data_IF_727646108492
#
_entry.id   IF_727646108492
#
_cell.length_a   1.000
_cell.length_b   1.000
_cell.length_c   1.000
_cell.angle_alpha   90.00
_cell.angle_beta   90.00
_cell.angle_gamma   90.00
#
_symmetry.space_group_name_H-M   'P 1'
#
loop_
_entity.id
_entity.type
_entity.pdbx_description
1 polymer ?
#
# COMPACT_ATOMS: atom_id res chain seq x y z
N UNK A 1 2.63 -11.86 -2.65
CA UNK A 1 3.39 -12.23 -2.04
C UNK A 1 3.31 -12.53 -0.13
N UNK A 2 4.27 -12.55 0.90
CA UNK A 2 3.99 -12.49 1.89
C UNK A 2 4.18 -11.30 2.39
N UNK A 3 3.50 -10.70 3.52
CA UNK A 3 3.33 -9.63 4.06
C UNK A 3 4.78 -9.52 4.81
N UNK A 4 5.43 -9.94 5.22
CA UNK A 4 7.10 -9.59 5.15
C UNK A 4 7.71 -8.75 3.93
N UNK A 5 7.41 -9.50 2.76
CA UNK A 5 7.46 -9.07 1.44
C UNK A 5 7.41 -7.41 1.63
N UNK A 6 6.27 -6.97 1.96
CA UNK A 6 5.19 -5.71 1.75
C UNK A 6 6.52 -4.73 2.74
N UNK A 7 6.50 -5.02 3.87
CA UNK A 7 7.26 -4.76 4.92
C UNK A 7 8.39 -4.48 4.46
N UNK A 8 9.04 -5.05 4.30
CA UNK A 8 10.39 -4.87 3.57
C UNK A 8 10.33 -3.47 2.54
N UNK A 9 9.07 -3.44 1.41
CA UNK A 9 8.94 -2.80 0.78
C UNK A 9 8.45 -1.51 1.07
N UNK A 10 8.03 -1.46 2.45
CA UNK A 10 7.63 0.02 3.28
C UNK A 10 8.81 0.29 4.13
N UNK A 11 10.15 -0.55 4.23
CA UNK A 11 11.00 -0.04 5.19
C UNK A 11 12.20 0.43 3.69
N UNK A 12 12.35 0.07 2.81
CA UNK A 12 12.73 0.39 1.79
C UNK A 12 12.43 2.14 1.51
N UNK A 13 11.17 2.21 0.93
CA UNK A 13 9.93 3.37 0.87
C UNK A 13 10.14 4.49 2.28
N UNK A 14 10.33 4.05 3.37
CA UNK A 14 10.54 4.88 3.85
C UNK A 14 11.66 5.19 4.41
N UNK A 15 13.06 4.88 4.14
CA UNK A 15 14.43 4.98 4.14
C UNK A 15 14.59 5.79 3.01
N UNK A 16 14.01 5.61 2.13
CA UNK A 16 14.18 6.89 0.93
C UNK A 16 13.52 8.04 1.43
N UNK A 17 11.94 7.97 1.48
CA UNK A 17 11.77 9.45 1.93
C UNK A 17 12.41 9.98 3.72
N UNK A 18 13.06 9.46 4.46
CA UNK A 18 13.78 9.75 5.83
C UNK A 18 15.08 10.51 4.82
N UNK A 19 15.92 9.80 4.47
CA UNK A 19 16.91 10.15 3.07
C UNK A 19 16.74 12.21 2.72
N UNK A 20 15.13 11.71 2.11
CA UNK A 20 15.14 13.01 0.79
C UNK A 20 14.17 13.89 1.59
N UNK A 21 13.81 13.87 2.73
CA UNK A 21 12.89 14.85 3.36
C UNK A 21 13.04 14.76 4.55
N UNK A 22 14.48 14.81 4.94
CA UNK A 22 15.24 14.50 6.38
C UNK A 22 13.60 14.45 7.64
N UNK A 23 12.98 13.71 7.53
CA UNK A 23 11.85 12.91 8.21
C UNK A 23 12.24 12.61 9.64
N UNK A 24 11.50 12.67 10.72
CA UNK A 24 11.85 11.46 11.72
C UNK A 24 11.92 10.33 11.20
N UNK A 25 12.91 9.24 11.48
CA UNK A 25 13.10 8.00 11.25
C UNK A 25 12.44 7.20 11.72
N UNK A 26 11.52 7.13 13.02
CA UNK A 26 10.81 6.39 13.58
C UNK A 26 9.43 6.43 13.58
N UNK A 27 8.96 7.66 13.26
CA UNK A 27 7.50 8.16 12.56
C UNK A 27 7.38 7.71 11.64
N UNK A 28 8.70 7.63 10.29
CA UNK A 28 8.17 7.43 9.29
C UNK A 28 7.87 6.29 9.17
N UNK A 29 9.41 5.36 9.43
CA UNK A 29 9.28 3.55 9.49
C UNK A 29 8.25 3.12 9.69
N UNK A 30 7.74 2.96 11.08
CA UNK A 30 6.58 2.82 12.09
C UNK A 30 5.51 3.15 10.69
N UNK A 31 5.35 4.82 10.07
CA UNK A 31 3.77 4.76 9.63
C UNK A 31 3.90 4.16 8.07
N UNK A 32 4.78 4.57 7.35
CA UNK A 32 4.95 3.46 5.77
C UNK A 32 4.89 1.72 5.96
N UNK A 33 5.60 1.40 7.43
CA UNK A 33 5.46 0.07 6.97
C UNK A 33 4.02 -0.42 7.22
N UNK A 34 3.03 0.39 8.04
CA UNK A 34 1.67 -0.02 8.73
C UNK A 34 0.56 0.17 7.09
N UNK A 35 1.13 1.25 6.83
CA UNK A 35 0.36 1.82 5.45
C UNK A 35 0.74 0.50 4.49
N UNK A 36 2.07 -0.32 4.36
CA UNK A 36 2.38 -1.20 3.03
C UNK A 36 1.79 -2.77 3.83
N UNK A 37 1.21 -2.50 4.67
CA UNK A 37 0.65 -4.02 5.47
C UNK A 37 -0.85 -4.11 5.67
N UNK A 38 -1.67 -2.88 5.20
CA UNK A 38 -3.17 -2.45 5.62
C UNK A 38 -3.66 -3.03 4.40
N UNK A 39 -3.58 -3.18 3.30
CA UNK A 39 -4.17 -4.36 2.33
C UNK A 39 -4.55 -5.66 2.83
N UNK A 40 -3.43 -6.46 3.18
CA UNK A 40 -3.44 -7.47 3.76
C UNK A 40 -4.17 -7.84 5.03
N UNK A 41 -4.52 -7.24 5.76
CA UNK A 41 -5.26 -7.30 6.47
C UNK A 41 -7.03 -7.96 6.29
N UNK A 42 -6.97 -7.65 5.27
CA UNK A 42 -8.41 -8.04 4.72
C UNK A 42 -8.69 -9.81 4.74
N UNK A 43 -7.53 -10.49 4.74
CA UNK A 43 -7.80 -11.82 5.36
C UNK A 43 -8.00 -11.96 6.44
N UNK A 44 -8.48 -11.32 8.02
CA UNK A 44 -9.29 -11.29 8.83
C UNK A 44 -10.07 -11.05 8.77
N UNK A 45 -10.65 -10.40 7.80
CA UNK A 45 -12.19 -9.83 7.49
C UNK A 45 -12.68 -10.82 6.75
N UNK A 46 -14.16 -11.34 7.55
CA UNK A 46 -15.03 -12.64 7.18
C UNK A 46 -15.79 -12.08 5.63
N UNK A 47 -15.80 -10.83 5.67
CA UNK A 47 -16.58 -10.27 4.78
C UNK A 47 -16.13 -9.22 3.02
N UNK A 48 -14.46 -9.59 3.28
CA UNK A 48 -13.61 -9.11 2.40
C UNK A 48 -12.48 -10.44 1.81
N UNK A 49 -12.81 -10.17 0.59
CA UNK A 49 -12.36 -11.29 -0.27
C UNK A 49 -10.52 -10.87 -0.24
N UNK A 50 -9.73 -11.66 -0.25
CA UNK A 50 -8.16 -11.40 0.05
C UNK A 50 -7.98 -10.94 -1.62
N UNK A 51 -7.22 -9.76 -1.91
CA UNK A 51 -6.95 -9.30 -3.28
C UNK A 51 -8.71 -8.79 -4.00
N UNK A 52 -9.20 -8.40 -3.21
CA UNK A 52 -10.49 -7.86 -3.86
C UNK A 52 -10.21 -6.21 -3.27
N UNK A 53 -11.09 -5.46 -3.14
CA UNK A 53 -11.85 -4.02 -2.83
C UNK A 53 -10.06 -3.30 -2.32
N UNK A 54 -9.83 -3.84 -1.34
CA UNK A 54 -8.45 -3.16 -0.64
C UNK A 54 -7.40 -3.82 -1.85
N UNK A 55 -7.02 -4.40 -3.16
CA UNK A 55 -5.93 -4.24 -3.81
C UNK A 55 -6.29 -3.58 -5.16
N UNK A 56 -7.34 -2.57 -4.90
CA UNK A 56 -7.46 -1.81 -5.96
C UNK A 56 -6.60 -0.33 -6.29
N UNK A 57 -6.78 0.39 -6.98
CA UNK A 57 -5.89 1.77 -7.39
C UNK A 57 -6.95 2.53 -6.38
N UNK A 58 -8.36 2.58 -6.51
CA UNK A 58 -9.03 3.41 -5.49
C UNK A 58 -8.91 3.24 -3.77
N UNK A 59 -8.67 2.06 -3.59
CA UNK A 59 -8.25 2.14 -2.29
C UNK A 59 -6.68 2.37 -1.93
N UNK A 60 -5.55 2.35 -2.92
CA UNK A 60 -4.16 2.85 -2.85
C UNK A 60 -4.51 4.44 -2.29
N UNK A 61 -5.54 5.30 -3.17
CA UNK A 61 -5.79 6.68 -2.91
C UNK A 61 -6.22 6.63 -1.38
N UNK A 62 -7.36 6.15 -1.06
CA UNK A 62 -8.12 6.10 0.33
C UNK A 62 -7.25 6.25 1.48
N UNK A 63 -6.05 5.65 1.85
CA UNK A 63 -5.07 5.87 2.66
C UNK A 63 -4.29 7.92 2.83
N UNK A 64 -4.35 7.63 1.73
CA UNK A 64 -3.51 9.17 1.81
C UNK A 64 -5.16 10.25 1.99
N UNK A 65 -5.99 9.71 1.35
CA UNK A 65 -7.25 11.07 1.41
C UNK A 65 -7.46 11.05 2.92
N UNK A 66 -7.85 9.68 3.76
CA UNK A 66 -8.10 9.99 4.80
C UNK A 66 -7.14 10.50 5.96
N UNK A 67 -5.77 10.33 5.76
CA UNK A 67 -4.48 10.76 6.43
C UNK A 67 -4.95 12.69 5.82
N UNK A 68 -5.10 12.58 5.21
CA UNK A 68 -5.87 14.25 4.57
C UNK A 68 -6.89 14.82 5.47
N UNK A 69 -7.60 13.77 5.56
CA UNK A 69 -9.26 14.78 6.25
C UNK A 69 -8.84 14.74 7.39
N UNK A 70 -8.38 13.90 8.53
CA UNK A 70 -7.92 14.08 9.99
C UNK A 70 -6.07 15.40 9.55
N UNK A 71 -6.12 15.99 8.99
CA UNK A 71 -5.20 16.95 9.08
C UNK A 71 -3.85 17.15 9.09
N UNK A 72 -3.35 15.77 8.93
CA UNK A 72 -2.02 15.72 8.90
C UNK A 72 -1.26 15.99 7.74
N UNK A 73 0.30 16.35 7.63
CA UNK A 73 1.08 16.41 6.68
C UNK A 73 0.92 15.79 5.24
N UNK A 74 1.15 16.66 4.34
CA UNK A 74 0.68 16.12 3.13
C UNK A 74 1.88 14.72 2.55
N UNK A 75 3.04 14.85 3.16
CA UNK A 75 3.83 14.16 3.17
C UNK A 75 4.14 12.74 3.81
N UNK A 76 3.10 12.41 4.72
CA UNK A 76 2.27 11.67 5.34
C UNK A 76 1.42 10.53 4.53
N UNK A 77 0.62 11.59 4.14
CA UNK A 77 -1.11 11.35 3.19
C UNK A 77 -0.05 10.71 1.81
N UNK A 78 0.89 11.18 1.41
CA UNK A 78 1.56 10.99 0.37
C UNK A 78 2.26 9.37 0.14
N UNK A 79 2.94 9.40 1.53
CA UNK A 79 3.80 8.21 2.03
C UNK A 79 2.49 6.82 2.50
N UNK A 80 1.42 7.06 2.95
CA UNK A 80 0.25 6.38 2.92
C UNK A 80 -0.21 5.87 1.72
N UNK A 81 -0.64 6.25 1.04
CA UNK A 81 -0.50 6.26 -0.73
C UNK A 81 0.47 5.55 -1.51
N UNK A 82 1.43 5.73 -1.45
CA UNK A 82 2.59 5.21 -1.62
C UNK A 82 2.94 3.61 -1.83
N UNK A 83 3.14 3.86 -0.01
CA UNK A 83 3.12 2.38 0.30
C UNK A 83 2.16 1.34 0.28
N UNK A 84 0.82 1.66 -0.37
CA UNK A 84 -0.22 0.75 -0.57
C UNK A 84 0.49 0.77 -2.23
N UNK A 85 0.27 2.10 -3.17
CA UNK A 85 0.60 1.61 -4.46
C UNK A 85 1.98 0.63 -4.75
N UNK A 86 3.07 0.79 -4.03
CA UNK A 86 4.04 -0.65 -4.00
C UNK A 86 3.82 -1.90 -3.46
N UNK A 87 2.89 -2.01 -2.59
CA UNK A 87 1.86 -3.03 -2.00
C UNK A 87 1.43 -3.79 -3.14
N UNK A 88 0.58 -2.83 -4.45
CA UNK A 88 0.02 -3.10 -5.64
C UNK A 88 0.98 -3.84 -6.31
N UNK A 89 2.14 -2.77 -7.13
CA UNK A 89 2.96 -3.07 -7.51
C UNK A 89 3.67 -4.66 -7.53
N UNK A 90 4.46 -4.71 -6.36
CA UNK A 90 4.68 -6.19 -5.58
C UNK A 90 3.84 -7.19 -5.85
N UNK A 91 2.60 -7.07 -5.56
CA UNK A 91 1.60 -7.95 -5.53
C UNK A 91 1.11 -8.09 -7.64
N UNK A 92 1.21 -7.46 -8.18
CA UNK A 92 1.61 -7.80 -9.57
C UNK A 92 2.82 -8.60 -10.37
N UNK A 93 3.72 -8.31 -9.45
CA UNK A 93 4.74 -9.05 -9.64
C UNK A 93 4.54 -10.81 -9.55
N UNK A 94 3.56 -11.34 -8.75
CA UNK A 94 3.00 -12.65 -8.73
C UNK A 94 2.26 -12.81 -9.72
N UNK A 95 2.74 -14.37 -10.01
CA UNK A 95 1.73 -14.67 -11.30
C UNK A 95 0.00 -14.38 -11.15
N UNK A 96 -0.65 -14.55 -10.04
CA UNK A 96 -1.88 -14.19 -9.35
C UNK A 96 -2.39 -12.95 -9.95
N UNK A 97 -1.65 -11.95 -10.15
CA UNK A 97 -1.81 -10.18 -10.30
C UNK A 97 -2.68 -9.47 -9.22
N UNK A 98 -3.40 -8.51 -9.39
CA UNK A 98 -4.21 -7.72 -8.45
C UNK A 98 -5.12 -7.04 -9.40
N UNK A 99 -6.41 -6.77 -9.04
CA UNK A 99 -7.68 -6.41 -9.61
C UNK A 99 -7.40 -4.72 -10.09
N UNK A 100 -6.96 -4.02 -10.19
CA UNK A 100 -6.48 -2.66 -10.02
C UNK A 100 -7.49 -1.73 -10.31
N UNK A 101 -8.94 -2.16 -11.29
CA UNK A 101 -9.77 -1.47 -11.60
C UNK A 101 -11.23 -1.86 -11.33
N UNK A 102 -11.30 -2.90 -10.04
CA UNK A 102 -12.68 -3.31 -9.31
C UNK A 102 -13.20 -2.15 -8.98
N UNK A 103 -14.21 -2.15 -8.98
CA UNK A 103 -15.51 -3.08 -9.47
C UNK A 103 -15.86 -2.38 -10.60
N UNK A 104 -14.92 -1.82 -12.08
CA UNK A 104 -15.14 -1.18 -13.54
C UNK A 104 -14.20 -2.53 -14.46
N UNK A 105 -13.81 -3.15 -13.19
CA UNK A 105 -13.16 -4.51 -13.99
C UNK A 105 -12.51 -5.37 -13.65
N UNK A 106 -12.87 -6.89 -14.04
CA UNK A 106 -12.85 -8.21 -12.95
C UNK A 106 -11.32 -8.42 -13.32
N UNK A 107 -10.32 -7.82 -14.69
CA UNK A 107 -9.37 -7.93 -15.20
C UNK A 107 -7.86 -8.33 -13.95
N UNK A 108 -7.29 -9.32 -13.87
CA UNK A 108 -6.01 -9.04 -12.71
C UNK A 108 -5.07 -8.77 -13.90
N UNK A 109 -4.28 -7.53 -13.63
CA UNK A 109 -2.97 -6.80 -13.73
C UNK A 109 -1.71 -7.67 -13.44
N UNK A 110 -1.35 -8.09 -14.00
CA UNK A 110 0.65 -8.92 -13.60
C UNK A 110 1.22 -8.23 -14.57
N UNK A 111 2.72 -8.63 -13.87
CA UNK A 111 3.70 -7.88 -15.09
C UNK A 111 4.37 -9.62 -15.22
N UNK A 112 4.98 -9.60 -16.48
CA UNK A 112 5.85 -10.82 -16.76
C UNK A 112 6.75 -10.72 -15.75
N UNK A 113 6.98 -12.01 -15.41
CA UNK A 113 8.18 -12.14 -14.17
C UNK A 113 8.19 -13.96 -14.92
#
# INVERSE_FOLDING_TARGET
MKQKTHAAGGILLASLAVHLYQSDLLITIFWVVFWSLVSDFDVYIPTVRHRGITHTIAFALFPGAVVLAIGQFHLYAALASLAVILHLIMDSLNPGGVPLWLPFSRKRVRFPV
#
